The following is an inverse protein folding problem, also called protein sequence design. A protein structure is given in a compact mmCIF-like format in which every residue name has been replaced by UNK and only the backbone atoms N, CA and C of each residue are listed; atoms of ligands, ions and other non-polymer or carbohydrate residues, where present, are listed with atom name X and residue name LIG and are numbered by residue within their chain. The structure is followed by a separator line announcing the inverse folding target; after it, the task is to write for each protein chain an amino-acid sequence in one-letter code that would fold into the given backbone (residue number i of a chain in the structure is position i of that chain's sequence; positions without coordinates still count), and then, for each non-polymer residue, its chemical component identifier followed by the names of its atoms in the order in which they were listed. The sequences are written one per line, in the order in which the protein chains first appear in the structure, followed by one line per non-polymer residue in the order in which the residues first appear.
data_IF_665080213568
#
_entry.id   IF_665080213568
#
_cell.length_a   1.000
_cell.length_b   1.000
_cell.length_c   1.000
_cell.angle_alpha   90.00
_cell.angle_beta   90.00
_cell.angle_gamma   90.00
#
_symmetry.space_group_name_H-M   'P 1'
#
loop_
_entity.id
_entity.type
_entity.pdbx_description
1 polymer ?
#
# COMPACT_ATOMS: atom_id res chain seq x y z
N UNK A 1 -56.11 43.39 -24.98
CA UNK A 1 -55.69 42.92 -23.57
C UNK A 1 -55.90 41.20 -24.10
N UNK A 2 -54.51 40.84 -23.96
CA UNK A 2 -54.28 39.41 -23.52
C UNK A 2 -53.10 38.66 -23.79
N UNK A 3 -52.28 38.79 -23.70
CA UNK A 3 -50.68 38.44 -23.79
C UNK A 3 -50.01 38.36 -22.54
N UNK A 4 -49.95 37.34 -21.35
CA UNK A 4 -49.59 36.79 -20.05
C UNK A 4 -50.52 35.78 -20.32
N UNK A 5 -49.97 34.57 -20.36
CA UNK A 5 -49.85 32.93 -19.63
C UNK A 5 -49.41 31.82 -20.07
N UNK A 6 -48.18 31.37 -20.20
CA UNK A 6 -47.52 30.42 -20.75
C UNK A 6 -46.19 29.77 -20.89
N UNK A 7 -45.43 30.84 -19.63
CA UNK A 7 -43.77 30.66 -19.25
C UNK A 7 -43.60 29.99 -18.00
N UNK A 8 -45.08 29.77 -16.97
CA UNK A 8 -44.81 29.59 -16.00
C UNK A 8 -45.08 27.76 -15.88
N UNK A 9 -45.45 26.84 -16.81
CA UNK A 9 -45.77 25.59 -16.95
C UNK A 9 -44.66 24.55 -16.66
N UNK A 10 -43.44 25.10 -17.49
CA UNK A 10 -42.50 23.86 -18.15
C UNK A 10 -41.21 23.83 -16.98
N UNK A 11 -41.30 25.32 -16.39
CA UNK A 11 -40.69 25.54 -14.95
C UNK A 11 -41.19 24.79 -13.63
N UNK A 12 -41.81 24.48 -13.77
CA UNK A 12 -42.54 23.77 -12.52
C UNK A 12 -43.01 22.41 -13.05
N UNK A 13 -43.09 22.25 -14.57
CA UNK A 13 -43.08 20.47 -14.34
C UNK A 13 -41.17 19.77 -14.77
N UNK A 14 -40.49 21.04 -15.21
CA UNK A 14 -39.19 20.47 -14.51
C UNK A 14 -38.48 20.38 -13.11
N UNK A 15 -38.70 21.44 -12.63
CA UNK A 15 -38.69 21.48 -11.21
C UNK A 15 -39.22 19.98 -10.30
N UNK A 16 -40.44 19.69 -10.65
CA UNK A 16 -40.84 18.46 -10.11
C UNK A 16 -40.18 16.67 -10.51
N UNK A 17 -40.07 17.11 -11.75
CA UNK A 17 -39.53 16.13 -12.49
C UNK A 17 -38.03 15.93 -11.89
N UNK A 18 -37.22 16.85 -11.36
CA UNK A 18 -35.82 17.11 -10.89
C UNK A 18 -36.09 16.57 -8.97
N UNK A 19 -37.03 16.80 -8.53
CA UNK A 19 -37.54 16.33 -6.96
C UNK A 19 -37.96 15.09 -7.06
N UNK A 20 -38.76 14.56 -8.26
CA UNK A 20 -39.06 13.32 -8.07
C UNK A 20 -37.72 12.41 -8.47
N UNK A 21 -36.78 12.72 -9.10
CA UNK A 21 -35.57 12.10 -9.48
C UNK A 21 -34.73 12.19 -8.36
N UNK A 22 -34.76 13.09 -7.78
CA UNK A 22 -33.64 13.53 -6.53
C UNK A 22 -34.00 12.13 -5.33
N UNK A 23 -35.29 11.89 -5.23
CA UNK A 23 -35.99 11.54 -4.28
C UNK A 23 -36.00 10.02 -4.85
N UNK A 24 -35.76 9.34 -5.96
CA UNK A 24 -35.79 8.05 -5.90
C UNK A 24 -34.24 7.42 -5.98
N UNK A 25 -33.14 8.54 -6.24
CA UNK A 25 -31.64 8.19 -6.38
C UNK A 25 -31.44 8.27 -4.50
N UNK A 26 -32.23 8.89 -3.67
CA UNK A 26 -32.02 8.84 -2.18
C UNK A 26 -32.86 7.45 -1.39
N UNK A 27 -33.83 7.34 -2.44
CA UNK A 27 -34.08 5.65 -1.99
C UNK A 27 -32.96 4.61 -1.71
N UNK A 28 -32.87 4.45 -3.68
CA UNK A 28 -31.52 3.70 -4.05
C UNK A 28 -30.42 3.71 -2.69
N UNK A 29 -29.81 5.00 -2.61
CA UNK A 29 -28.85 5.15 -1.61
C UNK A 29 -29.04 4.55 -0.42
N UNK A 30 -30.57 4.95 0.03
CA UNK A 30 -30.57 4.31 1.66
C UNK A 30 -30.59 3.13 1.78
N UNK A 31 -31.20 1.74 0.69
CA UNK A 31 -31.61 0.70 0.40
C UNK A 31 -30.05 0.29 0.11
N UNK A 32 -29.33 0.73 -0.34
CA UNK A 32 -27.24 0.76 -0.61
C UNK A 32 -26.59 0.10 0.50
N UNK A 33 -27.03 1.02 1.42
CA UNK A 33 -26.19 1.03 2.78
C UNK A 33 -26.90 0.18 3.83
N UNK A 34 -28.05 0.00 3.69
CA UNK A 34 -28.73 -0.87 4.40
C UNK A 34 -28.75 -2.14 4.10
N UNK A 35 -27.62 -2.13 2.88
CA UNK A 35 -27.48 -3.94 2.19
C UNK A 35 -25.73 -3.91 2.73
N UNK A 36 -25.14 -2.75 2.88
CA UNK A 36 -23.92 -2.79 3.56
C UNK A 36 -23.69 -3.07 4.86
N UNK A 37 -25.08 -2.44 5.64
CA UNK A 37 -25.66 -2.75 7.02
C UNK A 37 -25.62 -4.28 7.49
N UNK A 38 -26.77 -5.02 6.45
CA UNK A 38 -26.76 -6.59 6.37
C UNK A 38 -25.57 -7.46 5.97
N UNK A 39 -24.85 -6.77 5.08
CA UNK A 39 -23.17 -7.58 4.81
C UNK A 39 -22.11 -7.41 6.26
N UNK A 40 -22.50 -6.19 6.80
CA UNK A 40 -21.59 -6.24 7.98
C UNK A 40 -22.46 -7.02 9.22
N UNK A 41 -22.98 -7.67 9.17
CA UNK A 41 -23.87 -8.32 10.19
C UNK A 41 -23.98 -9.73 9.91
N UNK A 42 -23.78 -10.34 8.78
CA UNK A 42 -23.57 -11.77 7.95
C UNK A 42 -23.04 -11.63 8.98
N UNK A 43 -22.69 -13.19 9.33
CA UNK A 43 -22.17 -13.93 10.11
C UNK A 43 -20.56 -14.59 9.37
N UNK A 44 -20.40 -14.58 8.06
CA UNK A 44 -19.42 -14.67 6.92
C UNK A 44 -18.48 -13.23 7.20
N UNK A 45 -19.25 -12.25 7.08
CA UNK A 45 -18.33 -10.80 7.57
C UNK A 45 -17.65 -10.90 8.56
N UNK A 46 -18.07 -11.69 9.82
CA UNK A 46 -17.65 -11.14 11.36
C UNK A 46 -16.12 -12.10 11.13
N UNK A 47 -16.47 -13.46 10.85
CA UNK A 47 -15.18 -14.21 10.20
C UNK A 47 -14.24 -13.95 9.49
N UNK A 48 -14.46 -13.84 8.04
CA UNK A 48 -13.60 -13.41 6.91
C UNK A 48 -13.24 -11.93 6.48
N UNK A 49 -13.67 -11.05 6.63
CA UNK A 49 -13.91 -9.26 6.75
C UNK A 49 -12.97 -9.10 7.51
N UNK A 50 -11.53 -8.63 7.14
CA UNK A 50 -9.98 -8.23 7.96
C UNK A 50 -11.09 -6.83 8.62
N UNK A 51 -10.83 -6.94 9.88
CA UNK A 51 -11.15 -5.65 10.91
C UNK A 51 -10.69 -4.52 10.64
N UNK A 52 -10.31 -4.02 9.98
CA UNK A 52 -9.76 -2.73 8.74
C UNK A 52 -10.60 -1.99 7.68
N UNK A 53 -11.47 -3.13 7.28
CA UNK A 53 -12.26 -2.84 6.53
C UNK A 53 -13.72 -3.27 7.07
N UNK A 54 -13.94 -3.97 8.45
CA UNK A 54 -15.09 -3.81 8.89
C UNK A 54 -15.52 -2.30 9.46
N UNK A 55 -14.28 -1.78 10.44
CA UNK A 55 -14.17 -0.49 10.53
C UNK A 55 -14.41 0.41 9.76
N UNK A 56 -14.17 0.78 8.92
CA UNK A 56 -14.62 1.45 7.73
C UNK A 56 -15.85 1.29 6.86
N UNK A 57 -16.14 0.04 6.97
CA UNK A 57 -18.14 -0.05 6.35
C UNK A 57 -18.71 0.21 7.68
N UNK A 58 -18.71 0.14 8.62
CA UNK A 58 -19.42 0.75 10.12
C UNK A 58 -19.46 2.47 10.35
N UNK A 59 -18.28 2.95 9.23
CA UNK A 59 -17.99 3.99 9.76
C UNK A 59 -19.20 5.11 8.24
N UNK A 60 -19.04 4.21 7.20
CA UNK A 60 -19.65 4.63 5.88
C UNK A 60 -20.82 4.28 6.46
N UNK A 61 -21.49 3.71 7.62
CA UNK A 61 -23.17 3.07 7.45
C UNK A 61 -23.77 3.88 8.44
N UNK A 62 -22.69 4.59 9.18
CA UNK A 62 -22.99 5.73 10.33
C UNK A 62 -23.19 7.33 9.70
N UNK A 63 -22.42 7.61 8.15
CA UNK A 63 -22.83 8.66 7.75
C UNK A 63 -23.95 9.24 7.38
N UNK A 64 -24.18 10.41 7.47
CA UNK A 64 -26.02 11.37 6.80
C UNK A 64 -25.92 10.87 5.85
N UNK A 65 -26.93 10.10 5.77
CA UNK A 65 -27.30 9.73 3.85
C UNK A 65 -28.91 10.28 3.89
N UNK A 66 -29.10 11.55 3.76
CA UNK A 66 -30.32 11.43 3.15
C UNK A 66 -30.46 13.34 2.78
N UNK A 67 -31.50 13.39 2.28
CA UNK A 67 -31.93 14.52 1.12
C UNK A 67 -31.17 16.17 1.33
N UNK A 68 -30.75 15.93 2.92
CA UNK A 68 -30.07 17.52 3.02
C UNK A 68 -28.99 16.96 3.81
N UNK A 69 -28.02 15.81 2.91
CA UNK A 69 -26.85 15.61 2.98
C UNK A 69 -25.93 16.91 2.41
N UNK A 70 -24.99 17.83 3.21
CA UNK A 70 -24.30 18.25 2.90
C UNK A 70 -23.32 17.68 1.98
N UNK A 71 -22.79 18.98 0.67
CA UNK A 71 -21.57 18.70 0.01
C UNK A 71 -20.46 18.49 0.63
N UNK A 72 -20.14 18.49 1.74
CA UNK A 72 -19.06 17.76 2.87
C UNK A 72 -19.58 16.33 3.50
N UNK A 73 -20.62 15.87 3.86
CA UNK A 73 -21.56 14.77 3.92
C UNK A 73 -21.19 13.92 2.62
N UNK A 74 -21.51 14.21 1.76
CA UNK A 74 -21.19 13.78 0.41
C UNK A 74 -20.15 13.38 0.09
N UNK A 75 -19.26 14.56 0.11
CA UNK A 75 -17.87 13.61 -0.19
C UNK A 75 -17.00 13.26 1.02
N UNK A 76 -16.92 13.02 2.27
CA UNK A 76 -16.58 12.28 3.45
C UNK A 76 -17.00 10.94 2.63
N UNK A 77 -18.23 10.58 2.27
CA UNK A 77 -18.87 9.30 2.41
C UNK A 77 -17.84 9.00 1.18
N UNK A 78 -17.58 9.75 -0.22
CA UNK A 78 -16.83 9.03 -1.07
C UNK A 78 -15.28 8.83 -0.98
N UNK A 79 -14.86 9.73 -0.06
CA UNK A 79 -13.63 9.43 0.45
C UNK A 79 -13.92 7.90 1.24
N UNK A 80 -14.72 7.78 1.78
CA UNK A 80 -14.98 6.44 2.99
C UNK A 80 -15.04 5.14 1.91
N UNK A 81 -15.65 5.44 1.03
CA UNK A 81 -16.16 4.24 -0.47
C UNK A 81 -14.64 4.49 -1.01
N UNK A 82 -14.07 5.31 -1.38
CA UNK A 82 -12.18 4.86 -1.81
C UNK A 82 -11.98 4.34 -0.71
N UNK A 83 -11.32 4.46 -0.05
CA UNK A 83 -10.57 4.35 1.41
C UNK A 83 -10.51 2.73 1.48
N UNK A 84 -12.53 2.35 1.16
CA UNK A 84 -12.77 1.05 1.34
C UNK A 84 -12.16 0.12 0.42
N UNK A 85 -12.16 0.38 -0.65
CA UNK A 85 -11.77 0.01 -2.19
C UNK A 85 -10.36 -0.49 -1.90
N UNK A 86 -9.59 0.55 -1.75
CA UNK A 86 -8.21 0.97 -1.56
C UNK A 86 -7.80 -0.31 -0.53
N UNK A 87 -8.37 0.01 0.44
CA UNK A 87 -7.69 -1.41 1.72
C UNK A 87 -8.12 -2.87 1.03
N UNK A 88 -9.25 -3.28 0.14
CA UNK A 88 -10.00 -4.25 -0.24
C UNK A 88 -8.69 -4.46 -1.28
N UNK A 89 -8.43 -3.54 -1.89
CA UNK A 89 -7.47 -4.45 -3.20
C UNK A 89 -5.72 -4.70 -2.27
N UNK A 90 -5.44 -3.84 -1.61
CA UNK A 90 -4.57 -4.20 -0.19
C UNK A 90 -4.36 -5.47 -0.11
N UNK A 91 -5.85 -5.76 0.43
CA UNK A 91 -5.73 -7.14 1.44
C UNK A 91 -5.41 -8.18 0.20
N UNK A 92 -6.26 -7.94 -0.83
CA UNK A 92 -6.42 -9.26 -1.74
C UNK A 92 -4.75 -9.42 -2.67
N UNK A 93 -4.34 -8.71 -2.33
CA UNK A 93 -2.75 -8.62 -3.37
C UNK A 93 -2.26 -9.56 -2.26
N UNK A 94 -2.18 -9.32 -1.23
CA UNK A 94 -1.80 -9.84 -0.43
C UNK A 94 -2.21 -11.55 0.15
N UNK A 95 -3.02 -11.58 -0.19
CA UNK A 95 -3.88 -12.92 0.20
C UNK A 95 -3.58 -13.86 -0.94
N UNK A 96 -3.14 -13.11 -2.33
CA UNK A 96 -3.12 -13.93 -3.54
C UNK A 96 -1.88 -14.14 -3.71
N UNK A 97 -0.61 -13.19 -3.07
CA UNK A 97 0.48 -13.59 -2.83
C UNK A 97 1.42 -14.81 -2.68
N UNK A 98 2.41 -15.67 -3.05
CA UNK A 98 3.01 -16.81 -3.27
C UNK A 98 3.78 -16.35 -1.53
N UNK A 99 3.86 -16.29 -0.78
CA UNK A 99 4.85 -16.02 0.43
C UNK A 99 6.61 -16.20 -0.62
N UNK A 100 7.27 -17.41 -0.76
CA UNK A 100 7.99 -18.27 -1.34
C UNK A 100 8.76 -16.97 -2.80
N UNK A 101 8.09 -17.11 -3.57
CA UNK A 101 7.79 -16.38 -5.14
C UNK A 101 7.99 -15.32 -4.63
N UNK A 102 7.08 -14.03 -3.35
CA UNK A 102 7.62 -12.71 -3.65
C UNK A 102 8.96 -12.84 -2.79
N UNK A 103 8.96 -13.51 -2.02
CA UNK A 103 10.84 -13.24 -1.14
C UNK A 103 11.77 -13.24 -2.36
N UNK A 104 11.69 -14.43 -3.06
CA UNK A 104 12.49 -14.68 -4.32
C UNK A 104 12.65 -12.89 -5.13
N UNK A 105 11.64 -12.57 -5.56
CA UNK A 105 10.88 -11.37 -6.74
C UNK A 105 11.55 -10.31 -5.91
N UNK A 106 11.43 -10.28 -4.53
CA UNK A 106 11.98 -9.15 -3.76
C UNK A 106 13.66 -9.32 -3.45
N UNK A 107 14.38 -10.31 -3.89
CA UNK A 107 15.66 -10.16 -3.46
C UNK A 107 16.25 -9.69 -5.44
N UNK A 108 15.84 -10.26 -5.81
CA UNK A 108 15.79 -10.14 -7.46
C UNK A 108 15.50 -8.33 -7.75
N UNK A 109 14.65 -7.87 -7.53
CA UNK A 109 14.25 -6.54 -7.59
C UNK A 109 14.87 -5.50 -6.66
N UNK A 110 15.94 -5.79 -5.87
CA UNK A 110 16.60 -5.50 -4.98
C UNK A 110 18.27 -5.40 -5.86
N UNK A 111 18.23 -6.58 -6.31
CA UNK A 111 19.83 -6.86 -6.84
C UNK A 111 19.66 -5.75 -8.11
N UNK A 112 18.46 -6.06 -8.79
CA UNK A 112 18.87 -5.14 -10.65
C UNK A 112 18.70 -3.70 -9.98
N UNK A 113 18.58 -3.12 -9.22
CA UNK A 113 19.27 -1.71 -8.68
C UNK A 113 20.36 -1.75 -7.90
N UNK A 114 21.06 -2.54 -8.11
CA UNK A 114 22.39 -2.94 -7.87
C UNK A 114 22.82 -2.62 -6.32
N UNK A 115 21.81 -2.90 -5.53
CA UNK A 115 21.57 -3.16 -3.95
C UNK A 115 21.22 -4.74 -3.43
N UNK A 116 22.34 -4.82 -2.03
CA UNK A 116 21.91 -5.82 -1.46
C UNK A 116 21.48 -6.08 -0.39
N UNK A 117 20.95 -6.91 0.02
CA UNK A 117 21.03 -7.01 1.62
C UNK A 117 21.72 -8.64 1.76
N UNK A 118 22.52 -8.40 3.08
CA UNK A 118 23.45 -9.58 3.74
C UNK A 118 22.91 -10.00 4.74
N UNK A 119 21.46 -10.18 4.88
CA UNK A 119 21.26 -11.50 5.87
C UNK A 119 21.05 -10.27 7.43
N UNK A 120 20.27 -10.34 8.78
CA UNK A 120 20.25 -9.53 9.74
C UNK A 120 21.53 -9.25 10.18
N UNK A 121 22.44 -9.91 10.83
CA UNK A 121 23.68 -10.32 11.52
C UNK A 121 24.77 -9.23 10.85
N UNK A 122 25.17 -9.44 9.55
CA UNK A 122 26.18 -8.75 8.67
C UNK A 122 25.19 -7.31 8.02
N UNK A 123 24.06 -7.37 7.85
CA UNK A 123 23.72 -6.30 7.01
C UNK A 123 23.89 -5.03 8.55
N UNK A 124 23.61 -5.45 9.73
CA UNK A 124 23.67 -4.56 11.04
C UNK A 124 25.48 -4.00 11.31
N UNK A 125 26.28 -5.41 11.03
CA UNK A 125 27.53 -4.69 11.28
C UNK A 125 28.26 -3.99 10.78
N UNK A 126 27.74 -4.08 8.95
CA UNK A 126 28.23 -3.19 7.90
C UNK A 126 27.83 -2.18 8.16
N UNK A 127 26.54 -1.31 8.50
CA UNK A 127 25.87 -0.21 9.05
C UNK A 127 26.29 0.33 10.45
N UNK A 128 26.81 -0.40 11.26
CA UNK A 128 27.69 0.18 12.17
C UNK A 128 29.22 0.37 11.94
N UNK A 129 29.54 -0.07 10.74
CA UNK A 129 31.09 0.03 10.31
C UNK A 129 30.92 1.48 8.99
N UNK A 130 29.65 1.59 8.56
CA UNK A 130 29.26 2.67 8.33
C UNK A 130 29.26 4.34 8.97
N UNK A 131 28.55 3.98 10.38
CA UNK A 131 28.44 5.13 11.28
C UNK A 131 29.64 5.34 11.76
N UNK A 132 30.95 4.09 11.95
CA UNK A 132 31.97 4.44 12.51
C UNK A 132 33.15 4.77 11.77
N UNK A 133 33.01 4.82 10.57
CA UNK A 133 33.55 5.35 9.56
C UNK A 133 33.15 6.85 8.56
N UNK A 134 31.83 7.56 9.27
CA UNK A 134 31.50 8.45 8.46
C UNK A 134 30.68 9.29 9.74
N UNK A 135 30.59 8.87 10.60
CA UNK A 135 29.83 9.40 11.94
C UNK A 135 29.95 10.48 12.86
N UNK A 136 31.69 11.34 12.24
CA UNK A 136 31.74 12.45 12.95
C UNK A 136 31.79 13.12 11.94
N UNK A 137 31.35 12.87 10.81
CA UNK A 137 31.27 14.05 9.56
C UNK A 137 32.32 13.83 8.69
N UNK A 138 33.49 12.61 8.87
CA UNK A 138 34.22 12.18 7.83
C UNK A 138 33.72 11.92 6.48
N UNK A 139 34.71 12.17 5.71
CA UNK A 139 34.50 12.59 4.21
C UNK A 139 34.82 11.26 3.50
N UNK A 140 34.20 10.71 2.70
CA UNK A 140 34.76 9.61 1.93
C UNK A 140 34.58 9.22 0.34
N UNK A 141 35.72 8.64 -0.21
CA UNK A 141 35.06 8.02 -1.29
C UNK A 141 34.59 7.24 -1.36
N UNK A 142 33.77 6.40 -2.57
CA UNK A 142 32.90 5.05 -2.30
C UNK A 142 33.56 4.15 -1.62
N UNK A 143 34.91 4.32 -2.33
CA UNK A 143 36.10 3.04 -2.61
C UNK A 143 36.71 3.07 -1.46
N UNK A 144 36.94 4.36 -1.02
CA UNK A 144 37.40 3.73 0.74
C UNK A 144 36.83 3.48 1.61
N UNK A 145 35.43 3.87 1.64
CA UNK A 145 34.49 3.44 2.44
C UNK A 145 34.21 1.50 2.27
N UNK A 146 34.47 1.21 1.05
CA UNK A 146 34.15 -0.34 1.03
C UNK A 146 35.07 -0.98 1.67
N UNK A 147 36.74 -0.14 0.93
CA UNK A 147 37.61 -1.02 1.40
C UNK A 147 37.70 -0.95 2.80
N UNK A 148 37.72 0.08 3.71
CA UNK A 148 37.31 0.45 5.22
C UNK A 148 36.47 -0.57 6.11
N UNK A 149 35.00 -0.89 5.47
CA UNK A 149 34.66 -2.09 6.06
C UNK A 149 34.91 -3.22 5.72
N UNK A 150 35.08 -3.09 4.20
CA UNK A 150 35.86 -5.07 3.95
C UNK A 150 36.55 -5.58 5.00
N UNK A 151 37.91 -4.53 5.25
CA UNK A 151 39.05 -5.26 5.91
C UNK A 151 38.49 -4.95 7.49
N UNK A 152 37.34 -4.83 8.06
CA UNK A 152 36.68 -5.24 9.51
C UNK A 152 35.85 -6.47 9.16
N UNK A 153 35.56 -6.62 8.24
CA UNK A 153 33.98 -7.77 7.62
C UNK A 153 35.04 -8.69 7.03
N UNK A 154 36.04 -9.34 6.19
CA UNK A 154 36.38 -10.32 5.90
C UNK A 154 37.10 -11.33 6.72
N UNK A 155 37.87 -11.12 7.97
CA UNK A 155 37.92 -12.00 8.92
C UNK A 155 36.72 -12.86 9.35
N UNK A 156 35.65 -11.89 9.63
CA UNK A 156 34.43 -12.85 10.25
C UNK A 156 33.31 -13.22 9.12
N UNK A 157 33.57 -12.61 8.34
CA UNK A 157 32.26 -13.53 7.16
C UNK A 157 33.02 -13.30 5.65
N UNK A 158 33.92 -13.78 5.40
CA UNK A 158 34.87 -13.97 3.68
C UNK A 158 33.64 -14.51 3.19
N UNK A 159 33.21 -15.29 2.72
CA UNK A 159 32.28 -15.78 2.23
C UNK A 159 30.95 -14.63 1.38
N UNK A 160 30.57 -13.75 2.28
CA UNK A 160 29.73 -13.26 2.25
C UNK A 160 29.87 -11.60 1.86
N UNK A 161 31.12 -10.99 2.94
CA UNK A 161 31.95 -9.80 2.58
C UNK A 161 32.74 -9.64 1.27
N UNK A 162 32.44 -9.26 0.44
CA UNK A 162 33.60 -9.03 -0.73
C UNK A 162 32.92 -7.62 -1.08
N UNK A 163 34.36 -7.30 -1.75
CA UNK A 163 34.07 -5.15 -2.66
C UNK A 163 32.62 -5.17 -3.12
N UNK A 164 31.99 -6.31 -3.82
CA UNK A 164 30.69 -6.10 -4.52
C UNK A 164 29.88 -6.18 -3.93
N UNK A 165 30.05 -6.81 -2.38
CA UNK A 165 28.55 -7.19 -1.90
C UNK A 165 28.38 -5.82 -0.84
N UNK A 166 29.71 -5.85 -0.34
CA UNK A 166 29.91 -4.05 0.68
C UNK A 166 29.35 -3.07 -0.63
N UNK A 167 29.60 -2.80 -1.47
CA UNK A 167 29.58 -1.84 -2.09
C UNK A 167 28.07 -1.67 -2.73
N UNK A 168 27.50 -3.04 -2.84
CA UNK A 168 25.78 -2.71 -2.72
C UNK A 168 25.09 -2.69 -1.68
N UNK A 169 25.36 -2.86 -0.33
CA UNK A 169 24.98 -2.48 0.45
C UNK A 169 25.18 -0.41 0.86
N UNK A 170 26.14 -0.33 -0.03
CA UNK A 170 26.43 1.41 0.13
C UNK A 170 25.78 1.91 -0.40
N UNK A 171 25.31 1.30 -1.82
CA UNK A 171 24.53 1.76 -2.91
C UNK A 171 23.18 1.75 -2.36
N UNK A 172 22.51 0.89 -1.25
CA UNK A 172 21.33 1.18 -0.43
C UNK A 172 21.09 2.49 -0.13
N UNK A 173 22.30 2.87 0.81
CA UNK A 173 22.47 4.05 1.40
C UNK A 173 22.76 5.17 0.52
N UNK A 174 22.90 5.24 -0.38
CA UNK A 174 22.70 6.00 -1.72
C UNK A 174 21.65 6.43 -1.90
N UNK A 175 20.91 5.26 -2.16
CA UNK A 175 19.50 5.29 -2.98
C UNK A 175 18.54 5.96 -1.54
N UNK A 176 19.00 5.67 -1.02
CA UNK A 176 17.76 6.32 0.42
C UNK A 176 18.66 7.70 0.62
N UNK A 177 19.22 8.56 -0.33
CA UNK A 177 19.85 9.74 0.66
C UNK A 177 20.29 10.03 1.59
N UNK A 178 21.43 9.27 2.32
CA UNK A 178 21.45 8.98 3.77
C UNK A 178 23.24 9.42 3.24
N UNK A 179 24.11 10.38 1.98
CA UNK A 179 24.99 11.09 1.80
C UNK A 179 24.61 12.34 1.29
N UNK A 180 25.82 13.47 1.56
CA UNK A 180 25.86 14.50 1.22
C UNK A 180 26.91 14.26 0.08
N UNK A 181 26.97 14.72 -1.41
CA UNK A 181 27.90 13.87 -2.34
C UNK A 181 28.68 15.36 -3.14
N UNK A 182 29.88 15.36 -2.16
CA UNK A 182 30.68 16.57 -2.63
C UNK A 182 31.88 16.24 -4.28
N UNK A 183 30.87 16.80 -4.79
CA UNK A 183 31.70 16.95 -6.14
C UNK A 183 33.37 17.57 -6.32
N UNK A 184 34.17 16.96 -6.69
CA UNK A 184 35.39 16.95 -6.67
C UNK A 184 35.95 17.76 -8.23
N UNK A 185 37.12 18.49 -8.32
CA UNK A 185 37.74 17.90 -10.21
C UNK A 185 38.54 17.45 -10.56
N UNK A 186 38.21 16.31 -11.20
CA UNK A 186 38.95 15.50 -12.05
C UNK A 186 38.95 13.99 -11.00
N UNK A 187 38.78 14.12 -9.92
CA UNK A 187 38.62 13.25 -8.65
C UNK A 187 37.64 12.51 -8.40
N UNK A 188 37.23 11.21 -7.55
CA UNK A 188 35.78 10.73 -7.42
C UNK A 188 35.28 11.71 -6.62
N UNK A 189 34.22 11.44 -6.49
CA UNK A 189 32.77 12.38 -5.26
C UNK A 189 33.63 11.50 -3.97
N UNK A 190 33.49 12.89 -2.84
CA UNK A 190 33.01 12.75 -1.25
C UNK A 190 32.03 12.08 -0.77
N UNK A 191 31.33 11.27 -0.01
CA UNK A 191 30.49 10.75 0.53
C UNK A 191 30.44 11.28 1.99
N UNK A 192 29.71 12.30 2.23
CA UNK A 192 29.77 12.46 3.72
C UNK A 192 28.02 11.69 4.23
N UNK A 193 28.27 11.21 5.63
CA UNK A 193 26.99 11.14 6.68
C UNK A 193 26.02 12.15 6.48
N UNK A 194 24.72 12.41 5.99
CA UNK A 194 24.20 13.51 6.66
C UNK A 194 24.00 13.30 8.03
N UNK A 195 23.94 14.73 8.56
CA UNK A 195 23.37 15.06 10.59
C UNK A 195 22.97 13.91 10.81
N UNK A 196 21.60 13.90 10.18
CA UNK A 196 20.43 13.25 10.69
C UNK A 196 20.48 11.38 10.98
N UNK A 197 21.15 11.54 10.28
CA UNK A 197 21.72 9.66 9.69
C UNK A 197 23.07 9.10 10.71
N UNK A 198 23.73 10.01 11.06
CA UNK A 198 24.91 9.25 11.93
C UNK A 198 24.52 8.81 13.31
N UNK A 199 23.16 8.35 13.77
CA UNK A 199 23.03 7.35 14.55
C UNK A 199 22.74 6.50 14.02
N UNK A 200 23.00 5.04 14.70
CA UNK A 200 22.59 4.19 14.09
C UNK A 200 20.90 3.51 13.84
N UNK A 201 20.31 3.75 14.96
CA UNK A 201 19.02 3.73 14.34
C UNK A 201 18.24 4.26 13.59
N UNK A 202 18.93 5.72 13.15
CA UNK A 202 18.32 6.81 12.17
C UNK A 202 18.60 6.09 10.70
N UNK A 203 19.85 5.85 10.63
CA UNK A 203 20.67 5.28 9.39
C UNK A 203 19.76 3.60 8.91
N UNK A 204 19.87 2.89 9.82
CA UNK A 204 18.75 1.89 10.17
C UNK A 204 17.55 1.91 9.58
N UNK A 205 16.37 2.81 10.16
CA UNK A 205 15.45 3.15 9.52
C UNK A 205 15.04 3.71 8.09
N UNK A 206 15.78 4.28 7.76
CA UNK A 206 16.12 4.78 6.43
C UNK A 206 16.46 3.33 5.70
N UNK A 207 17.62 2.78 6.13
CA UNK A 207 17.62 1.89 5.47
C UNK A 207 16.52 0.68 5.06
N UNK A 208 16.05 0.53 5.57
CA UNK A 208 14.83 -0.51 5.60
C UNK A 208 13.43 0.19 5.02
N UNK A 209 13.69 1.44 4.85
CA UNK A 209 12.72 1.97 4.57
C UNK A 209 12.87 2.49 2.54
N UNK A 210 13.85 2.23 2.39
CA UNK A 210 14.26 2.63 0.98
C UNK A 210 14.62 0.62 0.86
N UNK A 211 14.47 -0.20 1.31
CA UNK A 211 14.24 -1.58 0.94
C UNK A 211 12.72 -1.72 0.59
N UNK A 212 11.82 -0.98 1.78
CA UNK A 212 10.66 -1.36 1.31
C UNK A 212 10.07 -0.61 0.21
N UNK A 213 10.77 0.72 0.06
CA UNK A 213 10.22 1.35 -1.47
C UNK A 213 10.73 0.61 -2.57
N UNK A 214 11.30 -0.09 -2.69
CA UNK A 214 12.34 -1.17 -3.71
C UNK A 214 11.39 -1.85 -3.85
N UNK A 215 10.35 -2.90 -2.71
CA UNK A 215 9.51 -3.24 -3.01
C UNK A 215 7.98 -3.09 -3.65
N UNK A 216 8.19 -2.17 -2.72
CA UNK A 216 6.84 -1.26 -3.28
C UNK A 216 6.66 -1.05 -5.06
N UNK A 217 8.04 -0.06 -5.30
CA UNK A 217 7.78 -0.19 -6.82
C UNK A 217 7.87 -1.09 -7.54
N UNK A 218 8.28 -2.09 -7.30
CA UNK A 218 7.98 -3.48 -7.69
C UNK A 218 7.21 -4.55 -7.53
N UNK A 219 6.07 -3.59 -6.82
CA UNK A 219 4.31 -4.31 -6.50
C UNK A 219 4.60 -5.67 -5.83
N UNK A 220 5.15 -5.91 -5.01
CA UNK A 220 5.91 -6.49 -3.92
C UNK A 220 5.32 -6.28 -2.34
N UNK A 221 4.62 -6.57 -1.62
CA UNK A 221 3.53 -6.26 -0.62
C UNK A 221 3.94 -7.66 0.67
N UNK A 222 4.40 -7.17 1.72
CA UNK A 222 5.19 -7.74 2.72
C UNK A 222 3.77 -7.47 3.58
N UNK A 223 3.53 -7.96 5.07
CA UNK A 223 2.80 -7.57 6.56
C UNK A 223 4.54 -7.19 7.11
N UNK A 224 4.22 -6.08 8.37
CA UNK A 224 5.29 -5.74 9.41
C UNK A 224 5.94 -6.80 10.03
N UNK A 225 5.14 -8.27 10.30
CA UNK A 225 5.52 -9.35 10.50
C UNK A 225 6.62 -10.67 9.61
N UNK A 226 6.47 -9.97 8.34
CA UNK A 226 7.21 -10.73 7.20
C UNK A 226 8.39 -9.11 7.08
N UNK A 227 8.40 -8.17 7.04
CA UNK A 227 9.30 -7.67 7.14
C UNK A 227 10.27 -7.81 8.71
N UNK A 228 10.09 -7.98 9.44
CA UNK A 228 10.40 -8.13 10.81
C UNK A 228 11.49 -9.48 10.59
N UNK A 229 10.53 -10.25 10.24
CA UNK A 229 11.20 -11.89 9.95
C UNK A 229 12.31 -11.81 8.69
N UNK A 230 12.12 -10.82 7.90
CA UNK A 230 13.12 -10.81 6.70
C UNK A 230 14.38 -9.87 7.41
N UNK A 231 14.25 -8.95 7.70
CA UNK A 231 15.08 -7.74 7.97
C UNK A 231 16.00 -7.83 9.11
N UNK A 232 15.39 -8.64 10.32
CA UNK A 232 15.99 -8.80 11.47
C UNK A 232 16.09 -10.55 11.92
N UNK A 233 15.16 -11.39 11.34
CA UNK A 233 15.25 -12.51 11.78
C UNK A 233 14.01 -12.83 13.25
N UNK A 234 13.78 -11.77 13.33
CA UNK A 234 12.86 -11.54 14.85
C UNK A 234 11.62 -11.20 14.31
N UNK A 235 10.32 -10.91 15.75
CA UNK A 235 8.74 -10.47 15.19
C UNK A 235 9.08 -8.97 16.20
N UNK A 236 10.21 -8.67 16.66
CA UNK A 236 10.14 -7.31 17.62
C UNK A 236 10.40 -6.25 17.03
N UNK A 237 10.16 -6.27 15.86
CA UNK A 237 10.59 -5.18 14.94
C UNK A 237 9.21 -4.49 14.32
N UNK A 238 8.45 -5.44 14.31
CA UNK A 238 7.22 -5.28 13.19
C UNK A 238 6.61 -3.95 13.37
N UNK A 239 6.33 -3.33 14.84
CA UNK A 239 5.78 -1.89 14.68
C UNK A 239 6.61 -0.74 14.19
N UNK A 240 8.04 -0.99 13.93
CA UNK A 240 9.03 -0.10 13.32
C UNK A 240 8.71 0.03 11.87
N UNK A 241 8.35 -1.77 11.25
CA UNK A 241 7.78 -2.02 9.95
C UNK A 241 6.37 -1.11 9.89
N UNK A 242 5.82 -1.64 10.74
CA UNK A 242 4.48 -0.89 10.46
C UNK A 242 4.38 0.69 10.29
N UNK A 243 5.25 1.85 11.19
CA UNK A 243 5.72 2.77 11.00
C UNK A 243 6.19 3.22 9.44
N UNK A 244 7.02 2.70 9.50
CA UNK A 244 8.17 2.74 8.35
C UNK A 244 6.61 2.47 6.64
N UNK A 245 5.87 1.74 6.48
CA UNK A 245 5.29 1.34 5.95
C UNK A 245 4.08 2.12 5.43
N UNK A 246 3.60 2.83 6.85
CA UNK A 246 2.41 3.88 6.78
C UNK A 246 2.95 5.03 6.37
N UNK A 247 4.68 5.27 6.52
CA UNK A 247 4.77 6.65 5.93
C UNK A 247 5.01 6.94 4.44
N UNK A 248 5.51 5.30 4.21
CA UNK A 248 5.68 5.09 2.60
C UNK A 248 4.46 5.17 1.93
N UNK A 249 3.64 4.14 2.58
CA UNK A 249 2.22 4.51 1.86
C UNK A 249 1.13 5.89 1.39
N UNK A 250 1.59 6.93 2.95
CA UNK A 250 1.12 8.06 2.61
C UNK A 250 1.74 9.20 1.39
N UNK A 251 3.11 8.25 1.11
CA UNK A 251 4.20 9.07 -0.17
C UNK A 251 4.03 8.50 -1.38
N UNK A 252 3.28 7.33 -1.15
CA UNK A 252 3.88 6.24 -2.60
C UNK A 252 2.89 5.83 -3.51
N UNK A 253 2.11 5.66 -2.52
CA UNK A 253 0.50 4.49 -3.73
C UNK A 253 -0.45 5.10 -3.33
N UNK A 254 -0.83 5.61 -5.00
CA UNK A 254 -2.01 6.33 -6.03
C UNK A 254 -2.88 5.06 -5.77
N UNK A 255 -4.16 5.22 -5.46
CA UNK A 255 -5.04 3.60 -6.11
C UNK A 255 -4.45 3.04 -7.14
N UNK A 256 -4.48 3.83 -8.48
CA UNK A 256 -4.50 3.22 -9.60
C UNK A 256 -3.22 2.32 -9.83
N UNK A 257 -2.37 2.84 -8.95
CA UNK A 257 -1.08 1.75 -9.10
C UNK A 257 -1.50 0.28 -8.20
N UNK A 258 -1.72 0.02 -7.58
CA UNK A 258 -2.49 -0.77 -6.56
C UNK A 258 -3.28 -1.95 -7.81
N UNK A 259 -4.37 -0.85 -8.13
CA UNK A 259 -5.32 -1.62 -9.40
C UNK A 259 -4.53 -1.95 -10.33
N UNK A 260 -3.31 -1.39 -10.67
CA UNK A 260 -2.47 -2.25 -11.50
C UNK A 260 -1.98 -3.45 -11.40
N UNK A 261 -1.26 -3.69 -9.94
CA UNK A 261 -0.51 -4.70 -9.48
C UNK A 261 -1.55 -5.53 -9.46
N UNK A 262 -2.94 -5.53 -8.81
CA UNK A 262 -4.03 -6.13 -7.98
C UNK A 262 -4.41 -7.02 -9.70
N UNK A 263 -4.53 -6.33 -10.68
CA UNK A 263 -4.89 -6.94 -12.61
C UNK A 263 -4.14 -7.62 -12.94
N UNK A 264 -2.52 -7.25 -12.69
CA UNK A 264 -1.78 -8.09 -13.59
C UNK A 264 -1.86 -9.27 -12.88
N UNK A 265 -1.40 -9.58 -11.84
CA UNK A 265 -1.35 -10.71 -10.32
C UNK A 265 -2.79 -11.55 -10.82
N UNK A 266 -3.90 -10.97 -10.59
CA UNK A 266 -5.10 -12.13 -11.19
C UNK A 266 -5.26 -12.36 -12.63
N UNK A 267 -4.35 -11.52 -13.77
CA UNK A 267 -4.05 -12.01 -15.00
C UNK A 267 -3.17 -13.33 -15.52
N UNK A 268 -2.11 -13.09 -14.21
CA UNK A 268 -1.57 -14.11 -14.44
C UNK A 268 -0.90 -15.66 -13.76
N UNK A 269 -2.26 -15.34 -13.11
CA UNK A 269 -2.95 -16.35 -12.01
C UNK A 269 -4.16 -16.90 -12.04
N UNK A 270 -4.58 -18.35 -11.55
CA UNK A 270 -5.88 -18.71 -11.90
C UNK A 270 -6.81 -17.80 -11.12
N UNK A 271 -7.85 -17.44 -11.74
CA UNK A 271 -8.97 -16.55 -11.64
C UNK A 271 -9.78 -17.31 -10.51
N UNK A 272 -9.82 -17.38 -9.47
CA UNK A 272 -10.48 -17.97 -8.47
C UNK A 272 -11.51 -16.87 -7.59
N UNK A 273 -12.93 -17.86 -8.11
CA UNK A 273 -14.07 -16.88 -7.54
C UNK A 273 -14.96 -15.52 -8.48
N UNK A 274 -14.13 -15.36 -9.49
CA UNK A 274 -14.06 -14.36 -10.60
C UNK A 274 -13.05 -13.29 -10.23
N UNK A 275 -12.41 -12.96 -9.67
CA UNK A 275 -11.93 -11.62 -9.02
C UNK A 275 -11.60 -10.87 -9.66
N UNK A 276 -11.40 -11.44 -11.43
CA UNK A 276 -11.04 -10.50 -12.26
C UNK A 276 -11.94 -9.56 -12.46
N UNK A 277 -13.22 -9.61 -12.38
CA UNK A 277 -14.39 -8.97 -12.72
C UNK A 277 -14.60 -7.65 -11.99
N UNK A 278 -13.96 -8.19 -10.79
CA UNK A 278 -13.80 -6.51 -9.81
C UNK A 278 -12.83 -5.50 -9.99
N UNK A 279 -11.99 -5.95 -11.34
CA UNK A 279 -11.00 -4.52 -11.42
C UNK A 279 -11.88 -3.51 -12.22
N UNK A 280 -12.71 -3.76 -12.98
CA UNK A 280 -13.53 -2.54 -13.16
C UNK A 280 -14.24 -2.02 -12.53
N UNK A 281 -14.73 -2.40 -10.75
CA UNK A 281 -15.39 -1.57 -10.29
C UNK A 281 -14.52 -0.67 -9.02
N UNK A 282 -13.38 -1.15 -9.06
CA UNK A 282 -11.54 -0.90 -8.60
C UNK A 282 -10.94 0.09 -9.52
N UNK A 283 -11.55 0.16 -10.59
CA UNK A 283 -11.01 1.42 -11.66
C UNK A 283 -12.09 2.64 -11.76
N UNK A 284 -13.47 2.15 -11.31
CA UNK A 284 -13.94 3.57 -11.25
C UNK A 284 -14.16 3.84 -9.56
N UNK A 285 -13.15 3.13 -8.66
CA UNK A 285 -13.44 3.85 -7.59
C UNK A 285 -11.99 5.17 -7.75
N UNK A 286 -10.75 4.30 -8.99
CA UNK A 286 -9.73 5.06 -9.08
C UNK A 286 -9.97 6.48 -9.59
N UNK A 287 -10.83 6.14 -10.57
CA UNK A 287 -11.68 7.71 -11.01
C UNK A 287 -12.08 8.67 -10.52
N UNK A 288 -12.95 8.43 -9.30
CA UNK A 288 -13.55 9.07 -8.47
C UNK A 288 -12.65 9.39 -7.54
N UNK A 289 -11.32 8.97 -7.29
CA UNK A 289 -10.20 9.53 -6.12
C UNK A 289 -9.77 10.69 -6.96
N UNK A 290 -9.24 10.33 -8.41
CA UNK A 290 -8.53 11.24 -9.05
C UNK A 290 -9.55 12.77 -9.47
N UNK A 291 -10.39 12.60 -9.32
CA UNK A 291 -11.80 13.79 -9.46
C UNK A 291 -12.51 14.26 -8.05
N UNK A 292 -11.61 13.49 -7.02
CA UNK A 292 -12.33 13.96 -6.03
C UNK A 292 -13.29 15.48 -5.63
N UNK A 293 -12.25 16.25 -6.09
CA UNK A 293 -12.10 17.86 -5.72
C UNK A 293 -13.07 18.29 -7.14
N UNK A 294 -13.59 17.92 -7.89
CA UNK A 294 -14.77 18.09 -9.03
C UNK A 294 -15.90 18.10 -8.01
N UNK A 295 -16.55 19.63 -8.16
CA UNK A 295 -18.56 19.11 -8.24
C UNK A 295 -19.19 18.42 -8.05
N UNK A 296 -18.88 17.50 -9.03
CA UNK A 296 -19.93 17.03 -10.21
C UNK A 296 -19.45 15.57 -9.42
N UNK A 297 -18.54 15.26 -8.87
CA UNK A 297 -17.97 13.25 -8.44
C UNK A 297 -18.83 13.26 -7.42
N UNK A 298 -18.99 14.28 -6.39
CA UNK A 298 -19.49 14.08 -5.00
C UNK A 298 -21.36 14.32 -5.65
N UNK A 299 -21.89 13.89 -6.40
CA UNK A 299 -23.41 13.80 -7.25
C UNK A 299 -23.64 12.36 -6.24
N UNK A 300 -25.54 12.33 -6.15
CA UNK A 300 -25.85 11.15 -5.43
C UNK A 300 -25.61 9.94 -6.25
N UNK A 301 -25.87 9.90 -7.96
CA UNK A 301 -25.57 8.78 -8.64
C UNK A 301 -24.21 8.63 -8.47
N UNK A 302 -23.19 9.15 -8.60
CA UNK A 302 -21.59 8.99 -8.43
C UNK A 302 -21.64 8.61 -7.22
N UNK A 303 -22.23 8.67 -6.26
CA UNK A 303 -21.99 7.76 -4.94
C UNK A 303 -22.65 6.25 -4.52
N UNK A 304 -24.23 6.24 -5.33
CA UNK A 304 -24.97 4.90 -5.43
C UNK A 304 -24.00 4.19 -6.39
N UNK A 305 -23.13 4.66 -7.39
CA UNK A 305 -22.76 3.84 -8.14
C UNK A 305 -21.23 3.41 -7.32
N UNK A 306 -20.71 4.15 -6.48
CA UNK A 306 -19.02 4.05 -6.00
C UNK A 306 -19.72 2.86 -4.33
N UNK A 307 -21.09 2.98 -3.87
CA UNK A 307 -21.33 2.13 -2.95
C UNK A 307 -21.55 1.00 -3.32
N UNK A 308 -22.60 0.88 -4.50
CA UNK A 308 -22.54 -0.64 -5.32
C UNK A 308 -20.98 -1.17 -5.86
N UNK A 309 -20.26 -0.03 -6.29
CA UNK A 309 -18.77 -1.01 -6.43
C UNK A 309 -18.02 -1.42 -5.43
N UNK A 310 -18.01 -0.88 -4.20
CA UNK A 310 -17.36 -1.25 -2.94
C UNK A 310 -18.22 -3.02 -2.37
N UNK A 311 -20.01 -2.62 -2.53
CA UNK A 311 -20.27 -4.13 -1.87
C UNK A 311 -20.04 -5.22 -3.01
N UNK A 312 -19.76 -4.84 -4.34
CA UNK A 312 -19.47 -6.45 -5.14
C UNK A 312 -18.15 -6.38 -4.78
N UNK A 313 -17.28 -5.61 -4.71
CA UNK A 313 -15.79 -5.82 -4.33
C UNK A 313 -15.32 -6.40 -3.30
N UNK A 314 -16.37 -6.47 -2.07
CA UNK A 314 -16.18 -6.93 -0.89
C UNK A 314 -16.87 -8.20 -0.49
N UNK A 315 -17.95 -8.48 -1.05
CA UNK A 315 -18.97 -9.64 -1.19
C UNK A 315 -18.29 -10.52 -1.95
N UNK A 316 -17.37 -9.91 -2.85
CA UNK A 316 -16.26 -11.09 -3.90
C UNK A 316 -14.92 -11.43 -2.77
N UNK A 317 -14.63 -10.40 -2.17
CA UNK A 317 -13.13 -10.46 -1.26
C UNK A 317 -13.33 -11.33 -0.25
N UNK A 318 -14.83 -11.45 0.53
CA UNK A 318 -15.49 -12.23 1.27
C UNK A 318 -15.69 -13.70 0.80
N UNK A 319 -16.10 -13.99 -0.57
CA UNK A 319 -16.42 -15.02 -1.43
C UNK A 319 -14.86 -15.72 -1.44
N UNK A 320 -13.82 -14.57 -1.79
CA UNK A 320 -12.42 -15.47 -2.44
C UNK A 320 -11.84 -16.47 -1.01
N UNK A 321 -11.81 -15.38 0.41
CA UNK A 321 -11.53 -15.50 1.49
C UNK A 321 -11.94 -16.75 2.24
N UNK A 322 -12.95 -16.82 2.14
CA UNK A 322 -13.96 -18.13 2.53
C UNK A 322 -13.14 -19.60 2.08
N UNK A 323 -13.11 -19.42 0.64
CA UNK A 323 -12.73 -20.12 -0.24
C UNK A 323 -11.37 -20.84 -0.32
N UNK A 324 -10.75 -20.04 0.03
CA UNK A 324 -8.97 -20.19 0.27
C UNK A 324 -9.14 -20.88 1.89
N UNK A 325 -10.16 -20.52 2.94
CA UNK A 325 -10.17 -21.23 4.39
C UNK A 325 -10.49 -22.23 4.12
N UNK A 326 -11.79 -22.93 3.49
CA UNK A 326 -12.37 -23.86 3.53
C UNK A 326 -10.90 -25.28 2.57
N UNK A 327 -10.37 -24.55 1.55
CA UNK A 327 -9.74 -25.44 1.09
C UNK A 327 -8.09 -25.94 1.68
N UNK A 328 -7.49 -24.09 2.75
CA UNK A 328 -6.57 -25.03 3.67
C UNK A 328 -5.94 -24.56 4.29
N UNK A 329 -7.41 -24.01 5.51
CA UNK A 329 -7.73 -24.15 7.08
C UNK A 329 -6.51 -22.88 7.47
N UNK A 330 -6.38 -22.00 6.40
CA UNK A 330 -5.47 -20.96 6.63
C UNK A 330 -6.01 -19.50 5.82
N UNK A 331 -5.88 -18.51 6.37
CA UNK A 331 -6.36 -17.50 5.16
C UNK A 331 -5.48 -17.38 4.26
N UNK A 332 -4.93 -17.63 3.80
CA UNK A 332 -3.92 -17.21 2.86
C UNK A 332 -3.37 -19.02 1.92
N UNK A 333 -3.59 -18.59 0.36
CA UNK A 333 -3.56 -19.79 -0.43
C UNK A 333 -2.22 -20.60 -0.30
N UNK A 334 -1.02 -19.58 0.35
CA UNK A 334 0.16 -20.69 0.79
C UNK A 334 0.40 -20.38 2.13
N UNK A 335 1.29 -21.23 2.91
CA UNK A 335 1.35 -21.31 3.94
C UNK A 335 2.95 -20.79 4.26
N UNK A 336 2.80 -20.04 5.82
CA UNK A 336 3.90 -19.25 6.05
C UNK A 336 5.04 -20.05 5.90
N UNK A 337 5.59 -20.09 5.09
CA UNK A 337 6.97 -20.62 5.64
C UNK A 337 8.64 -20.32 6.42
N UNK A 338 8.61 -18.82 6.88
CA UNK A 338 9.04 -18.60 7.27
C UNK A 338 9.78 -18.92 9.01
N UNK A 339 9.16 -20.14 9.32
CA UNK A 339 9.56 -21.31 10.12
C UNK A 339 11.02 -22.01 10.00
N UNK A 340 10.72 -22.33 8.86
CA UNK A 340 12.28 -23.32 7.78
C UNK A 340 13.23 -22.13 6.90
N UNK A 341 13.78 -21.16 7.24
CA UNK A 341 14.56 -20.59 6.37
C UNK A 341 15.64 -20.08 7.47
N UNK A 342 16.45 -20.63 8.89
CA UNK A 342 17.24 -20.42 9.60
C UNK A 342 17.70 -21.89 9.98
N UNK A 343 18.09 -22.61 8.48
CA UNK A 343 19.55 -23.19 9.13
C UNK A 343 20.49 -22.92 8.09
#
# INVERSE_FOLDING_TARGET
MAAIKSHSSSANQSNYRKKNHQHCIEMELNEKIQLVLSLIKSNELEHFCPHAIRRKMLALSRCPLGPNSSDDDRMKIMRTVIAIGNRVAFELLIKHSNSHRIISSLWVAVRNRGCQFLGPAIQEEVLKLVILALGDGTQLTRKVLVLYILQRMEKIYPLQATKTSVGHVVQILYRASCFEIIKRESESCLMQLKEQYRKYNDLRREHDAQIISMALESGIRLSPEQWSSLLYGDQRHKSNMQSIIDKLNATNAPFDRLVDQLAKTLAEEQDYVHLADTIVHFRRLVQFEQNIDEENTCQHSNIVMAVDSIILIVTKMITFISYIYDRTGSYSLYKNPMKNHFI
#
